data_IF_781191801813
#
_entry.id   IF_781191801813
#
_cell.length_a   1.000
_cell.length_b   1.000
_cell.length_c   1.000
_cell.angle_alpha   90.00
_cell.angle_beta   90.00
_cell.angle_gamma   90.00
#
_symmetry.space_group_name_H-M   'P 1'
#
loop_
_entity.id
_entity.type
_entity.pdbx_description
1 polymer ?
#
# COMPACT_ATOMS: atom_id res chain seq x y z
N UNK A 1 21.15 2.34 12.32
CA UNK A 1 21.30 3.01 11.46
C UNK A 1 19.70 2.87 11.10
N UNK A 2 18.79 4.14 11.63
CA UNK A 2 17.02 4.21 11.61
C UNK A 2 17.13 4.63 10.19
N UNK A 3 16.84 3.16 9.80
CA UNK A 3 16.15 3.72 7.93
C UNK A 3 14.33 3.68 8.38
N UNK A 4 14.64 5.51 8.18
CA UNK A 4 13.52 6.28 8.11
C UNK A 4 12.44 5.73 7.06
N UNK A 5 11.46 4.87 7.37
CA UNK A 5 10.23 4.88 6.57
C UNK A 5 10.23 5.51 5.90
N UNK A 6 9.56 6.32 4.93
CA UNK A 6 9.21 7.26 4.02
C UNK A 6 7.91 7.76 4.90
N UNK A 7 6.96 6.48 5.73
CA UNK A 7 6.03 6.75 5.83
C UNK A 7 5.52 5.87 7.39
N UNK A 8 4.79 5.96 7.86
CA UNK A 8 4.19 5.76 9.12
C UNK A 8 3.34 4.08 8.78
N UNK A 9 3.43 2.92 9.75
CA UNK A 9 2.94 1.93 9.14
C UNK A 9 1.75 1.98 9.61
N UNK A 10 1.34 3.25 10.50
CA UNK A 10 -0.72 3.13 10.98
C UNK A 10 -1.10 4.00 9.45
N UNK A 11 -0.44 4.35 8.51
CA UNK A 11 -0.70 5.32 7.78
C UNK A 11 -1.26 4.49 6.52
N UNK A 12 -0.10 3.38 6.24
CA UNK A 12 -0.04 2.37 5.40
C UNK A 12 -1.56 1.00 5.35
N UNK A 13 -1.32 1.16 6.80
CA UNK A 13 -2.96 0.21 7.75
C UNK A 13 -4.23 0.85 7.21
N UNK A 14 -4.22 2.24 7.44
CA UNK A 14 -5.16 3.16 7.34
C UNK A 14 -6.01 3.26 5.87
N UNK A 15 -4.72 3.61 4.77
CA UNK A 15 -5.04 3.56 3.61
C UNK A 15 -5.81 1.74 3.26
N UNK A 16 -4.80 0.66 3.44
CA UNK A 16 -5.31 -0.55 3.43
C UNK A 16 -6.99 -0.73 3.71
N UNK A 17 -7.05 -0.59 4.86
CA UNK A 17 -8.24 -0.01 5.42
C UNK A 17 -9.10 -0.03 4.73
N UNK A 18 -8.81 1.79 3.79
CA UNK A 18 -10.14 2.92 2.85
C UNK A 18 -10.08 1.74 1.38
N UNK A 19 -8.89 1.01 1.47
CA UNK A 19 -8.76 0.74 0.10
C UNK A 19 -9.90 -0.72 0.20
N UNK A 20 -9.85 -1.50 0.84
CA UNK A 20 -10.80 -2.88 1.54
C UNK A 20 -12.48 -2.41 1.66
N UNK A 21 -12.43 -1.08 2.05
CA UNK A 21 -13.85 -0.93 1.95
C UNK A 21 -14.14 -0.36 0.39
N UNK A 22 -13.78 0.28 -0.24
CA UNK A 22 -14.11 1.15 -1.37
C UNK A 22 -14.10 -0.01 -2.48
N UNK A 23 -12.95 -0.96 -2.26
CA UNK A 23 -12.15 -1.98 -3.66
C UNK A 23 -12.50 -3.50 -3.35
N UNK A 24 -13.42 -3.94 -1.89
CA UNK A 24 -12.90 -5.36 -1.76
C UNK A 24 -12.20 -5.76 -2.20
N UNK A 25 -12.42 -7.12 -3.34
CA UNK A 25 -11.14 -8.18 -3.56
C UNK A 25 -10.41 -7.48 -3.92
N UNK A 26 -10.56 -6.21 -4.97
CA UNK A 26 -9.81 -5.92 -5.43
C UNK A 26 -8.73 -4.71 -4.95
N UNK A 27 -9.34 -4.49 -4.08
CA UNK A 27 -8.15 -3.14 -2.97
C UNK A 27 -6.59 -3.94 -3.19
N UNK A 28 -5.90 -5.21 -3.26
CA UNK A 28 -4.85 -5.45 -3.61
C UNK A 28 -4.27 -4.97 -5.20
N UNK A 29 -4.73 -5.14 -5.79
CA UNK A 29 -5.05 -5.10 -7.46
C UNK A 29 -4.78 -3.25 -7.13
N UNK A 30 -5.91 -2.52 -7.13
CA UNK A 30 -5.49 -1.46 -6.88
C UNK A 30 -4.42 -0.21 -6.32
N UNK A 31 -3.66 -1.46 -5.06
CA UNK A 31 -3.11 -0.69 -4.85
C UNK A 31 -1.81 -0.78 -5.33
N UNK A 32 -1.58 -2.09 -6.17
CA UNK A 32 -0.33 -2.42 -6.89
C UNK A 32 -0.74 -1.23 -7.68
N UNK A 33 -1.83 -1.36 -8.57
CA UNK A 33 -1.69 -0.43 -9.67
C UNK A 33 -0.87 1.14 -9.49
N UNK A 34 -1.58 1.63 -8.61
CA UNK A 34 -1.21 2.76 -8.11
C UNK A 34 0.18 3.00 -7.65
N UNK A 35 1.18 2.26 -6.52
CA UNK A 35 2.13 1.80 -6.62
C UNK A 35 3.21 1.53 -8.23
N UNK A 36 2.68 1.14 -9.44
CA UNK A 36 2.92 1.06 -10.94
C UNK A 36 2.91 2.31 -11.35
N UNK A 37 1.62 2.67 -11.17
CA UNK A 37 1.64 4.76 -11.64
C UNK A 37 2.64 5.29 -10.92
N UNK A 38 2.45 5.04 -10.17
CA UNK A 38 3.73 6.41 -9.15
C UNK A 38 4.73 6.14 -9.37
N UNK A 39 5.80 4.88 -9.98
CA UNK A 39 7.12 4.59 -10.51
C UNK A 39 6.62 4.58 -11.58
N UNK A 40 6.28 5.14 -12.41
CA UNK A 40 6.42 5.43 -14.02
C UNK A 40 6.05 6.86 -14.11
N UNK A 41 5.56 7.17 -13.02
CA UNK A 41 5.75 8.89 -13.14
C UNK A 41 6.76 9.61 -12.60
N UNK A 42 7.82 8.55 -11.83
CA UNK A 42 8.97 9.46 -11.29
C UNK A 42 8.44 9.21 -9.58
N UNK A 43 7.52 9.30 -9.00
CA UNK A 43 6.80 9.58 -7.52
C UNK A 43 7.84 8.48 -7.22
N UNK A 44 8.92 8.27 -6.57
CA UNK A 44 9.48 7.50 -5.32
C UNK A 44 8.95 6.76 -3.91
N UNK A 45 8.58 8.30 -3.62
CA UNK A 45 7.99 7.82 -2.02
C UNK A 45 6.64 7.70 -2.34
N UNK A 46 5.53 7.94 -3.45
CA UNK A 46 4.06 7.20 -3.60
C UNK A 46 4.17 5.99 -4.13
N UNK A 47 4.90 5.45 -4.94
CA UNK A 47 5.45 4.00 -5.57
C UNK A 47 5.54 2.89 -3.91
N UNK A 48 6.90 3.31 -3.17
CA UNK A 48 6.81 3.03 -1.99
C UNK A 48 5.18 2.82 -0.82
N UNK A 49 4.87 3.93 -0.89
CA UNK A 49 3.73 3.94 -0.23
C UNK A 49 2.63 2.64 -0.45
N UNK A 50 2.12 3.10 -1.54
CA UNK A 50 1.17 2.12 -2.21
C UNK A 50 1.41 0.69 -2.18
N UNK A 51 3.17 0.44 -2.24
CA UNK A 51 3.48 -0.73 -2.38
C UNK A 51 3.87 -1.44 -0.96
N UNK A 52 4.00 -0.57 0.15
CA UNK A 52 3.78 -0.70 1.78
C UNK A 52 1.79 -1.20 1.93
N UNK A 53 1.08 -0.59 1.52
CA UNK A 53 -0.37 -0.46 1.64
C UNK A 53 -0.72 -2.26 1.25
N UNK A 54 0.07 -2.16 -0.14
CA UNK A 54 -0.44 -3.44 -0.69
C UNK A 54 0.17 -4.93 -0.10
N UNK A 55 1.34 -4.89 0.34
CA UNK A 55 1.89 -5.89 1.26
C UNK A 55 0.57 -6.00 2.33
N UNK A 56 0.54 -4.89 3.52
CA UNK A 56 -0.26 -4.90 4.69
C UNK A 56 -1.75 -5.61 4.21
N UNK A 57 -2.41 -5.36 3.15
CA UNK A 57 -3.61 -6.18 2.52
C UNK A 57 -3.25 -7.69 2.09
N UNK A 58 -1.86 -7.84 1.71
CA UNK A 58 -1.60 -9.27 1.68
C UNK A 58 -1.64 -9.83 3.03
N UNK A 59 -0.95 -9.79 3.86
CA UNK A 59 -0.36 -9.52 5.48
C UNK A 59 -1.62 -10.04 6.05
N UNK A 60 -2.98 -8.93 5.80
CA UNK A 60 -4.27 -9.54 6.31
C UNK A 60 -4.78 -10.53 5.31
N UNK A 61 -4.28 -10.97 4.27
CA UNK A 61 -5.19 -12.08 3.82
C UNK A 61 -4.78 -13.55 4.18
N UNK A 62 -3.90 -13.57 4.91
CA UNK A 62 -2.84 -14.75 5.44
C UNK A 62 -3.24 -14.93 6.67
N UNK A 63 -4.09 -13.99 7.23
CA UNK A 63 -4.16 -13.95 8.72
C UNK A 63 -5.66 -15.01 9.05
N UNK A 64 -5.99 -15.77 8.32
CA UNK A 64 -6.94 -17.10 8.35
C UNK A 64 -6.66 -18.18 7.82
#
# INVERSE_FOLDING_TARGET
MDSKRPFEIVECQQAAKGLKSSWQDMAGSEALIRALVAERNGDTPLALFWTAVHKALCEESNAF
#
